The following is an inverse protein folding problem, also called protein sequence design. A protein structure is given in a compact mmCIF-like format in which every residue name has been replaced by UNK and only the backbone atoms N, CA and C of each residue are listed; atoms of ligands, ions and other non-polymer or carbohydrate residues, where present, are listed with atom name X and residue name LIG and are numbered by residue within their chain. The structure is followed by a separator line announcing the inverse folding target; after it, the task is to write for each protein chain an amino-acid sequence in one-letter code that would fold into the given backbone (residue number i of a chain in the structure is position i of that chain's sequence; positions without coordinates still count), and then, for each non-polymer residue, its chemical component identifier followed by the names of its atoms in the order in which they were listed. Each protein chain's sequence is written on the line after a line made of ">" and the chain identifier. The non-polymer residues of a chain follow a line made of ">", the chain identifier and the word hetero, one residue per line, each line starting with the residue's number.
data_IF_537334618445
#
_entry.id   IF_537334618445
#
_cell.length_a   1.000
_cell.length_b   1.000
_cell.length_c   1.000
_cell.angle_alpha   90.00
_cell.angle_beta   90.00
_cell.angle_gamma   90.00
#
_symmetry.space_group_name_H-M   'P 1'
#
loop_
_entity.id
_entity.type
_entity.pdbx_description
1 polymer ?
#
# COMPACT_ATOMS: atom_id res chain seq x y z
N UNK A 1 -10.81 8.27 -17.66
CA UNK A 1 -11.25 8.99 -16.36
C UNK A 1 -9.37 8.65 -16.35
N UNK A 2 -8.85 9.74 -15.82
CA UNK A 2 -7.12 9.54 -15.03
C UNK A 2 -6.67 8.45 -14.15
N UNK A 3 -5.72 7.93 -13.92
CA UNK A 3 -5.65 7.07 -13.04
C UNK A 3 -5.42 7.58 -11.31
N UNK A 4 -5.81 8.88 -11.94
CA UNK A 4 -5.28 9.72 -10.20
C UNK A 4 -7.34 8.75 -9.37
N UNK A 5 -7.61 8.42 -10.03
CA UNK A 5 -9.04 7.66 -9.56
C UNK A 5 -8.89 7.07 -8.48
N UNK A 6 -8.35 5.85 -8.68
CA UNK A 6 -7.94 4.72 -7.35
C UNK A 6 -6.83 5.13 -6.95
N UNK A 7 -5.80 6.14 -6.66
CA UNK A 7 -4.81 6.17 -5.52
C UNK A 7 -5.27 7.01 -4.72
N UNK A 8 -5.62 6.81 -3.42
CA UNK A 8 -6.11 8.00 -2.28
C UNK A 8 -5.06 8.84 -1.42
N UNK A 9 -3.85 7.51 -1.55
CA UNK A 9 -2.94 8.76 -0.84
C UNK A 9 -1.21 7.97 -1.62
N UNK A 10 -0.42 8.95 -1.93
CA UNK A 10 0.94 9.18 -2.12
C UNK A 10 2.42 9.99 -1.51
N UNK A 11 3.14 9.63 -0.87
CA UNK A 11 3.78 10.82 -0.06
C UNK A 11 4.86 9.73 0.00
N UNK A 12 6.13 10.35 0.03
CA UNK A 12 7.60 9.85 0.15
C UNK A 12 8.14 9.92 1.93
N UNK A 13 8.62 8.71 2.39
CA UNK A 13 8.85 8.89 3.95
C UNK A 13 10.25 8.51 3.78
N UNK A 14 10.71 9.22 4.85
CA UNK A 14 12.15 8.58 5.20
C UNK A 14 11.77 7.98 6.53
N UNK A 15 12.78 6.58 6.55
CA UNK A 15 12.74 5.87 7.60
C UNK A 15 13.97 5.95 8.72
N UNK A 16 12.84 6.30 10.34
CA UNK A 16 13.47 6.80 11.12
C UNK A 16 13.92 6.09 12.39
N UNK A 17 12.96 5.05 12.21
CA UNK A 17 13.15 4.03 13.28
C UNK A 17 12.97 2.31 12.78
N UNK A 18 13.45 1.28 13.65
CA UNK A 18 13.36 0.18 13.06
C UNK A 18 13.17 -1.00 14.32
N UNK A 19 12.48 -1.30 14.57
CA UNK A 19 11.67 -2.39 15.46
C UNK A 19 11.78 -3.73 15.32
N UNK A 20 12.65 -4.77 15.01
CA UNK A 20 12.89 -6.42 14.97
C UNK A 20 12.74 -7.05 16.43
N UNK A 21 12.83 -6.18 17.79
CA UNK A 21 12.87 -7.16 18.51
C UNK A 21 12.14 -7.66 19.07
N UNK A 22 10.75 -8.13 18.37
CA UNK A 22 9.85 -9.20 18.91
C UNK A 22 9.51 -10.31 17.86
N UNK A 23 9.59 -10.51 16.37
CA UNK A 23 9.43 -10.94 15.42
C UNK A 23 10.87 -11.42 14.73
N UNK A 24 10.72 -12.65 14.56
CA UNK A 24 12.11 -12.87 13.61
C UNK A 24 11.84 -12.24 12.12
N UNK A 25 10.99 -12.15 11.39
CA UNK A 25 10.64 -11.87 10.07
C UNK A 25 9.84 -10.88 9.75
N UNK A 26 9.38 -10.09 10.78
CA UNK A 26 8.92 -9.08 10.76
C UNK A 26 8.94 -7.56 11.22
N UNK A 27 9.45 -6.38 11.04
CA UNK A 27 10.03 -5.18 12.02
C UNK A 27 8.74 -4.23 12.13
N UNK A 28 8.65 -3.28 12.92
CA UNK A 28 7.98 -2.21 12.61
C UNK A 28 9.19 -1.01 12.38
N UNK A 29 8.64 -0.64 11.18
CA UNK A 29 9.41 0.70 10.95
C UNK A 29 8.40 2.08 11.18
N UNK A 30 9.32 3.06 11.96
CA UNK A 30 8.77 4.27 12.05
C UNK A 30 9.42 5.17 10.60
N UNK A 31 8.57 6.22 10.29
CA UNK A 31 8.79 6.98 8.76
C UNK A 31 8.33 8.34 9.01
N UNK A 32 9.16 9.36 8.89
CA UNK A 32 8.40 10.72 8.71
C UNK A 32 8.40 11.18 7.08
N UNK A 33 7.19 11.79 6.57
CA UNK A 33 7.32 12.29 5.23
C UNK A 33 8.13 13.53 5.41
N UNK A 34 8.24 14.02 4.19
CA UNK A 34 9.20 15.06 3.78
C UNK A 34 8.89 16.01 3.89
N UNK A 35 7.65 16.33 4.03
CA UNK A 35 6.91 18.21 4.77
C UNK A 35 6.44 17.64 6.33
N UNK A 36 7.35 16.58 6.97
CA UNK A 36 6.94 16.50 8.56
C UNK A 36 6.08 16.75 9.08
N UNK A 37 5.12 16.49 8.16
CA UNK A 37 3.52 16.44 8.37
C UNK A 37 2.97 15.25 8.78
N UNK A 38 3.78 14.40 8.06
CA UNK A 38 2.62 12.72 8.18
C UNK A 38 4.06 12.02 8.91
N UNK A 39 3.12 10.66 9.59
CA UNK A 39 4.25 9.86 10.35
C UNK A 39 3.75 8.51 9.91
N UNK A 40 4.49 7.18 9.51
CA UNK A 40 4.26 6.43 9.40
C UNK A 40 4.54 5.17 10.47
N UNK A 41 3.95 4.15 10.98
CA UNK A 41 3.91 3.13 11.58
C UNK A 41 3.48 1.78 10.46
N UNK A 42 4.67 1.04 10.11
CA UNK A 42 4.25 0.38 9.74
C UNK A 42 5.18 -1.30 9.80
N UNK A 43 4.43 -2.03 9.86
CA UNK A 43 4.87 -3.53 9.94
C UNK A 43 5.39 -4.51 8.58
N UNK A 44 6.53 -4.71 8.56
CA UNK A 44 7.25 -5.33 7.34
C UNK A 44 7.73 -6.27 7.24
N UNK A 45 7.61 -7.39 6.17
CA UNK A 45 8.34 -8.46 6.21
C UNK A 45 9.68 -8.74 5.57
N UNK A 46 10.29 -8.18 6.27
CA UNK A 46 11.83 -8.30 5.90
C UNK A 46 12.73 -9.08 5.69
N UNK A 47 12.05 -10.62 4.93
CA UNK A 47 12.76 -11.66 4.32
C UNK A 47 12.48 -11.32 2.91
N UNK A 48 11.57 -10.48 2.41
CA UNK A 48 10.74 -10.09 1.15
C UNK A 48 11.33 -8.89 0.68
N UNK A 49 11.62 -7.82 1.78
CA UNK A 49 11.85 -6.75 1.80
C UNK A 49 12.70 -5.84 2.84
N UNK A 50 13.78 -5.80 2.76
CA UNK A 50 14.64 -5.33 3.29
C UNK A 50 14.27 -3.76 4.16
N UNK A 51 14.71 -3.47 5.10
CA UNK A 51 14.18 -1.70 5.18
C UNK A 51 15.64 -1.35 5.91
N UNK A 52 16.04 -0.40 5.94
CA UNK A 52 17.14 0.08 7.24
C UNK A 52 17.01 1.99 7.39
N UNK A 53 17.10 2.17 8.59
CA UNK A 53 16.95 3.90 9.08
C UNK A 53 17.85 4.65 7.88
N UNK A 54 17.35 5.59 7.45
CA UNK A 54 17.71 6.48 6.41
C UNK A 54 17.51 6.06 5.54
N UNK A 55 16.89 5.07 5.02
CA UNK A 55 16.60 4.68 3.57
C UNK A 55 15.11 5.41 3.34
N UNK A 56 14.74 5.60 1.73
CA UNK A 56 13.36 6.81 1.56
C UNK A 56 12.62 5.68 0.68
N UNK A 57 11.52 5.83 1.43
CA UNK A 57 10.35 5.12 0.49
C UNK A 57 9.03 5.58 0.02
N UNK A 58 9.11 5.41 -1.18
CA UNK A 58 7.63 5.76 -1.73
C UNK A 58 6.56 4.88 -1.75
N UNK A 59 5.81 5.54 -0.67
CA UNK A 59 4.45 4.99 -0.15
C UNK A 59 2.96 5.30 -1.00
N UNK A 60 2.67 4.16 -1.87
CA UNK A 60 1.11 4.59 -2.10
C UNK A 60 -0.07 3.93 -1.31
N UNK A 61 -1.19 3.90 -1.28
CA UNK A 61 -2.40 3.54 -1.05
C UNK A 61 -3.37 3.52 -1.81
N UNK A 62 -3.79 2.76 -2.64
CA UNK A 62 -4.84 2.58 -3.78
C UNK A 62 -5.96 1.39 -3.28
N UNK A 63 -7.03 1.79 -4.19
CA UNK A 63 -8.15 0.76 -3.66
C UNK A 63 -8.55 0.47 -5.20
N UNK A 64 -7.85 -0.15 -6.10
CA UNK A 64 -7.43 -0.92 -7.23
C UNK A 64 -6.12 -1.23 -7.31
N UNK A 65 -5.85 -2.31 -8.53
CA UNK A 65 -4.41 -2.06 -8.47
C UNK A 65 -5.03 -1.97 -10.33
N UNK A 66 -5.24 -2.50 -10.80
CA UNK A 66 -6.02 -1.61 -12.34
C UNK A 66 -5.66 -0.28 -12.76
N UNK A 67 -4.93 -0.19 -13.72
CA UNK A 67 -4.39 1.20 -14.24
C UNK A 67 -5.28 1.96 -14.67
N UNK A 68 -6.89 1.60 -14.86
CA UNK A 68 -7.92 2.42 -15.16
C UNK A 68 -8.44 3.06 -14.21
N UNK A 69 -8.01 2.62 -13.13
CA UNK A 69 -9.07 2.69 -11.97
C UNK A 69 -10.01 2.14 -11.80
N UNK A 70 -10.68 1.14 -12.98
CA UNK A 70 -11.65 0.47 -12.62
C UNK A 70 -11.56 -0.62 -11.41
N UNK A 71 -12.23 -0.43 -10.20
CA UNK A 71 -12.52 -1.53 -9.26
C UNK A 71 -12.42 -3.01 -10.33
N UNK A 72 -12.16 -4.24 -9.90
CA UNK A 72 -12.29 -5.35 -10.61
C UNK A 72 -13.90 -5.74 -9.79
N UNK A 73 -14.92 -5.05 -10.03
CA UNK A 73 -16.07 -5.66 -9.60
C UNK A 73 -16.32 -3.85 -9.16
N UNK A 74 -17.40 -3.55 -9.93
CA UNK A 74 -18.49 -2.54 -8.90
C UNK A 74 -19.06 -2.79 -8.08
N UNK A 75 -18.93 -1.55 -6.74
CA UNK A 75 -19.30 -1.56 -5.39
C UNK A 75 -18.91 -2.42 -4.39
N UNK A 76 -18.94 -2.17 -2.90
CA UNK A 76 -18.62 -3.00 -1.97
C UNK A 76 -18.59 -4.31 -2.83
N UNK A 77 -17.75 -5.04 -1.85
CA UNK A 77 -17.56 -6.13 -1.44
C UNK A 77 -16.93 -7.12 -2.70
N UNK A 78 -16.64 -6.71 -3.85
CA UNK A 78 -15.72 -7.76 -4.94
C UNK A 78 -14.30 -8.12 -5.00
N UNK A 79 -14.00 -8.14 -3.95
CA UNK A 79 -12.25 -8.38 -3.80
C UNK A 79 -13.15 -9.85 -2.99
N UNK A 80 -14.17 -9.98 -2.44
CA UNK A 80 -14.42 -10.97 -1.80
C UNK A 80 -15.55 -11.67 -2.58
N UNK A 81 -15.61 -11.52 -3.55
CA UNK A 81 -16.52 -12.24 -4.91
C UNK A 81 -16.04 -13.39 -5.74
N UNK A 82 -14.96 -12.65 -6.38
CA UNK A 82 -14.46 -13.37 -7.44
C UNK A 82 -12.80 -13.73 -6.32
N UNK A 83 -12.17 -15.05 -6.75
CA UNK A 83 -11.54 -15.59 -6.37
C UNK A 83 -10.16 -15.21 -7.15
N UNK A 84 -9.16 -14.88 -6.03
CA UNK A 84 -7.99 -14.31 -6.52
C UNK A 84 -7.09 -15.05 -7.91
N UNK A 85 -7.13 -14.32 -8.87
CA UNK A 85 -6.30 -15.15 -9.87
C UNK A 85 -4.61 -15.10 -9.95
N UNK A 86 -4.14 -15.22 -10.11
CA UNK A 86 -3.07 -15.20 -10.79
C UNK A 86 -2.55 -14.00 -11.35
N UNK A 87 -2.19 -13.17 -11.31
CA UNK A 87 -1.55 -11.81 -11.99
C UNK A 87 -1.03 -12.10 -13.94
N UNK A 88 -0.17 -13.25 -13.63
CA UNK A 88 0.60 -14.03 -14.73
C UNK A 88 -0.79 -14.00 -15.73
N UNK A 89 -2.58 -14.73 -15.19
CA UNK A 89 -3.31 -15.75 -15.62
C UNK A 89 -3.95 -14.99 -16.09
N UNK A 90 -4.46 -13.16 -15.59
CA UNK A 90 -5.39 -12.27 -15.61
C UNK A 90 -5.72 -11.60 -16.83
N UNK A 91 -4.64 -11.56 -17.90
CA UNK A 91 -5.17 -11.73 -19.02
C UNK A 91 -5.15 -12.26 -20.43
N UNK A 92 -6.13 -13.39 -19.67
CA UNK A 92 -6.56 -14.07 -21.13
C UNK A 92 -5.52 -15.17 -21.59
N UNK A 93 -5.81 -15.54 -22.60
CA UNK A 93 -4.69 -16.31 -23.72
C UNK A 93 -3.70 -15.44 -24.74
N UNK A 94 -2.82 -14.64 -23.87
CA UNK A 94 -1.88 -13.64 -24.84
C UNK A 94 -1.37 -12.19 -23.99
N UNK A 95 -1.95 -12.33 -22.81
CA UNK A 95 -1.32 -10.71 -22.51
C UNK A 95 -1.36 -10.66 -21.06
N UNK A 96 0.27 -10.40 -20.49
CA UNK A 96 0.16 -9.95 -19.17
C UNK A 96 -0.16 -8.44 -19.04
N UNK A 97 -1.30 -8.79 -18.28
CA UNK A 97 -2.51 -7.25 -17.95
C UNK A 97 -1.40 -6.68 -17.42
N UNK A 98 -0.60 -5.64 -17.13
CA UNK A 98 -0.02 -4.40 -16.53
C UNK A 98 -0.32 -3.68 -15.56
N UNK A 99 -0.09 -4.06 -13.90
CA UNK A 99 -1.20 -3.38 -13.11
C UNK A 99 -0.24 -2.33 -12.21
N UNK A 100 -0.88 -1.70 -11.34
CA UNK A 100 0.38 -0.77 -10.55
C UNK A 100 1.04 -1.38 -9.85
N UNK A 101 1.01 -2.68 -9.37
CA UNK A 101 1.74 -3.66 -8.54
C UNK A 101 3.18 -3.84 -9.51
N UNK A 102 3.52 -3.60 -10.69
CA UNK A 102 4.63 -3.70 -11.74
C UNK A 102 5.21 -2.51 -11.30
N UNK A 103 4.65 -1.66 -10.85
CA UNK A 103 5.33 -0.19 -10.32
C UNK A 103 6.16 -0.51 -8.80
N UNK A 104 5.93 -0.85 -8.18
CA UNK A 104 6.73 -1.27 -6.76
C UNK A 104 7.02 -2.43 -6.19
N UNK A 105 8.39 -2.42 -5.59
CA UNK A 105 9.11 -3.61 -5.01
C UNK A 105 7.99 -4.27 -4.05
N UNK A 106 6.99 -3.72 -3.13
CA UNK A 106 6.57 -4.49 -1.98
C UNK A 106 5.00 -3.80 -1.70
N UNK A 107 3.92 -5.06 -1.99
CA UNK A 107 2.69 -4.77 -2.26
C UNK A 107 1.96 -5.45 -1.14
N UNK A 108 1.25 -4.80 -0.60
CA UNK A 108 0.21 -5.49 0.57
C UNK A 108 -1.32 -5.15 0.26
N UNK A 109 -2.12 -6.05 0.85
CA UNK A 109 -3.30 -5.89 0.58
C UNK A 109 -4.31 -5.45 1.87
N UNK A 110 -5.00 -4.73 2.68
CA UNK A 110 -5.60 -5.06 3.82
C UNK A 110 -7.04 -4.22 4.26
N UNK A 111 -7.55 -3.42 5.22
CA UNK A 111 -8.55 -3.28 5.46
C UNK A 111 -8.40 -1.84 6.31
N UNK A 112 -9.45 -1.11 6.53
CA UNK A 112 -9.26 -0.17 7.37
C UNK A 112 -10.03 -0.23 8.44
N UNK A 113 -9.47 -0.21 9.71
CA UNK A 113 -10.15 -1.44 10.82
C UNK A 113 -10.54 0.35 11.79
N UNK A 114 -10.01 1.13 11.72
CA UNK A 114 -10.41 2.12 12.53
C UNK A 114 -9.96 3.56 11.94
N UNK A 115 -10.72 4.63 12.44
CA UNK A 115 -10.23 6.08 11.90
C UNK A 115 -10.61 6.89 13.69
N UNK A 116 -9.06 7.42 13.69
CA UNK A 116 -9.22 8.66 15.16
C UNK A 116 -9.20 9.55 14.78
N UNK A 117 -10.24 10.48 15.24
CA UNK A 117 -10.06 11.90 14.99
C UNK A 117 -8.90 12.71 15.39
N UNK A 118 -8.44 13.82 14.87
CA UNK A 118 -7.17 14.54 15.65
C UNK A 118 -7.50 14.94 17.22
N UNK A 119 -6.61 15.68 17.41
CA UNK A 119 -7.05 16.62 19.00
C UNK A 119 -7.72 17.13 19.41
N UNK A 120 -8.56 18.11 17.89
CA UNK A 120 -8.90 18.84 17.39
C UNK A 120 -10.22 18.80 17.02
N UNK A 121 -10.90 17.96 17.21
CA UNK A 121 -12.33 17.09 16.50
C UNK A 121 -11.92 17.46 14.99
N UNK A 122 -11.63 18.31 14.19
CA UNK A 122 -11.62 18.29 12.65
C UNK A 122 -10.69 16.72 12.15
N UNK A 123 -11.97 16.44 11.40
CA UNK A 123 -11.04 15.73 10.42
C UNK A 123 -10.47 16.06 9.32
N UNK A 124 -9.63 15.61 9.17
CA UNK A 124 -9.19 16.19 7.63
C UNK A 124 -9.48 15.60 6.64
#
# INVERSE_FOLDING_TARGET
>A
MSAGDAQLFEDTFTVTDYDQSKYDRVARITGTSTDNQTELKLDINIELFPCHVGETLQVVLATSLSLDGNRDGDGSDAAEGKGWRDVRNAGGPGGEESTLADMYDYVCHGKIYKFEDGSDGQTM
#
